data_IF_901186265728
#
_entry.id   IF_901186265728
#
_cell.length_a   1.000
_cell.length_b   1.000
_cell.length_c   1.000
_cell.angle_alpha   90.00
_cell.angle_beta   90.00
_cell.angle_gamma   90.00
#
_symmetry.space_group_name_H-M   'P 1'
#
loop_
_entity.id
_entity.type
_entity.pdbx_description
1 polymer ?
#
# COMPACT_ATOMS: atom_id res chain seq x y z
N UNK A 1 -46.17 -9.37 -10.26
CA UNK A 1 -45.13 -9.72 -10.74
C UNK A 1 -43.99 -8.45 -11.51
N UNK A 2 -43.20 -7.88 -10.84
CA UNK A 2 -42.16 -6.83 -11.19
C UNK A 2 -40.56 -7.22 -10.37
N UNK A 3 -39.80 -7.51 -11.30
CA UNK A 3 -38.70 -8.33 -11.10
C UNK A 3 -38.02 -7.77 -9.84
N UNK A 4 -37.36 -7.99 -8.81
CA UNK A 4 -36.63 -7.51 -7.89
C UNK A 4 -34.93 -8.30 -8.17
N UNK A 5 -34.86 -7.95 -9.76
CA UNK A 5 -33.34 -8.16 -9.98
C UNK A 5 -32.43 -7.28 -10.73
N UNK A 6 -32.02 -6.26 -9.18
CA UNK A 6 -30.80 -5.30 -9.88
C UNK A 6 -29.41 -5.65 -9.07
N UNK A 7 -28.88 -7.04 -8.95
CA UNK A 7 -27.39 -7.36 -8.83
C UNK A 7 -26.77 -6.06 -8.19
N UNK A 8 -26.64 -6.20 -6.85
CA UNK A 8 -26.23 -5.37 -5.44
C UNK A 8 -24.72 -6.00 -5.19
N UNK A 9 -24.75 -7.30 -5.30
CA UNK A 9 -23.71 -7.75 -4.92
C UNK A 9 -22.69 -8.10 -6.46
N UNK A 10 -21.99 -8.10 -7.12
CA UNK A 10 -21.44 -7.44 -7.98
C UNK A 10 -20.37 -6.57 -8.62
N UNK A 11 -19.29 -6.41 -7.87
CA UNK A 11 -18.04 -5.03 -8.48
C UNK A 11 -18.35 -3.93 -8.34
N UNK A 12 -19.02 -3.66 -7.38
CA UNK A 12 -18.09 -1.46 -7.18
C UNK A 12 -16.85 -1.50 -6.13
N UNK A 13 -15.73 -2.07 -6.42
CA UNK A 13 -14.67 -2.21 -5.96
C UNK A 13 -14.41 -0.75 -6.97
N UNK A 14 -15.08 -0.03 -6.79
CA UNK A 14 -14.00 1.74 -7.22
C UNK A 14 -14.53 2.50 -5.93
N UNK A 15 -13.50 3.17 -5.02
CA UNK A 15 -13.25 4.35 -4.36
C UNK A 15 -14.38 5.08 -3.97
N UNK A 16 -14.94 4.87 -3.29
CA UNK A 16 -15.85 5.91 -2.71
C UNK A 16 -15.16 7.02 -1.49
N UNK A 17 -14.07 6.44 -1.05
CA UNK A 17 -13.45 7.51 -0.11
C UNK A 17 -11.97 7.27 0.69
N UNK A 18 -11.15 6.29 0.12
CA UNK A 18 -10.12 6.01 0.81
C UNK A 18 -9.13 6.35 0.12
N UNK A 19 -8.37 7.71 0.15
CA UNK A 19 -6.72 8.17 -0.67
C UNK A 19 -5.69 6.84 -0.60
N UNK A 20 -5.27 6.42 -1.89
CA UNK A 20 -4.51 5.84 -1.62
C UNK A 20 -3.74 5.82 -2.62
N UNK A 21 -2.48 5.32 -2.74
CA UNK A 21 -1.58 5.30 -3.83
C UNK A 21 -1.45 4.46 -4.55
N UNK A 22 -1.65 4.36 -5.41
CA UNK A 22 -1.44 2.99 -6.44
C UNK A 22 -0.39 3.13 -7.25
N UNK A 23 0.70 2.03 -7.07
CA UNK A 23 1.68 1.57 -7.19
C UNK A 23 1.64 0.75 -8.55
N UNK A 24 2.30 0.65 -9.69
CA UNK A 24 2.61 -0.53 -10.53
C UNK A 24 3.99 -0.73 -11.00
N UNK A 25 4.09 -1.82 -10.81
CA UNK A 25 5.76 -2.07 -11.25
C UNK A 25 5.39 -2.94 -12.49
N UNK A 26 6.78 -2.78 -13.55
CA UNK A 26 6.55 -2.99 -14.81
C UNK A 26 7.18 -4.50 -14.57
N UNK A 27 7.82 -5.24 -13.92
CA UNK A 27 8.57 -6.08 -14.05
C UNK A 27 9.10 -6.21 -12.25
N UNK A 28 8.82 -7.23 -11.40
CA UNK A 28 7.51 -8.08 -11.82
C UNK A 28 5.86 -7.49 -11.94
N UNK A 29 4.98 -7.97 -12.65
CA UNK A 29 3.49 -7.25 -13.14
C UNK A 29 2.91 -7.43 -11.24
N UNK A 30 3.48 -6.72 -11.04
CA UNK A 30 2.82 -6.61 -9.37
C UNK A 30 2.20 -5.27 -9.06
N UNK A 31 0.61 -5.33 -9.16
CA UNK A 31 0.17 -4.03 -8.38
C UNK A 31 0.43 -3.85 -6.86
N UNK A 32 0.99 -2.79 -6.52
CA UNK A 32 0.82 -2.62 -5.13
C UNK A 32 -0.43 -1.16 -4.86
N UNK A 33 -0.96 -1.40 -3.57
CA UNK A 33 -2.06 -0.20 -3.24
C UNK A 33 -1.20 -0.16 -1.52
N UNK A 34 -0.95 1.52 -1.44
CA UNK A 34 -0.28 1.79 -0.40
C UNK A 34 -1.35 2.98 0.43
N UNK A 35 -1.57 2.75 1.60
CA UNK A 35 -2.63 3.58 2.47
C UNK A 35 -1.63 4.25 3.07
N UNK A 36 -1.86 5.79 3.42
CA UNK A 36 -1.48 6.56 4.22
C UNK A 36 -1.08 6.15 5.48
N UNK A 37 -2.14 5.43 5.91
CA UNK A 37 -2.30 4.08 7.44
C UNK A 37 -0.94 3.31 7.90
N UNK A 38 0.02 3.38 6.27
CA UNK A 38 0.81 2.83 6.19
C UNK A 38 0.67 1.03 6.16
N UNK A 39 -0.57 0.72 5.76
CA UNK A 39 -1.13 -0.47 5.06
C UNK A 39 -0.37 -0.31 3.69
N UNK A 40 -0.04 -2.05 3.24
CA UNK A 40 0.44 -1.86 2.25
C UNK A 40 -0.83 -3.70 1.45
N UNK A 41 -1.16 -3.26 0.29
CA UNK A 41 -1.64 -4.59 -0.09
C UNK A 41 -0.71 -4.68 -1.59
N UNK A 42 -0.37 -6.08 -1.67
CA UNK A 42 0.40 -6.02 -3.20
C UNK A 42 -0.34 -7.04 -3.84
N UNK A 43 -1.07 -7.21 -5.01
CA UNK A 43 -1.57 -7.99 -6.19
C UNK A 43 -0.98 -8.33 -7.50
N UNK A 44 -1.19 -9.27 -7.96
CA UNK A 44 -0.72 -9.85 -9.13
C UNK A 44 0.51 -10.84 -9.33
N UNK A 45 1.04 -11.06 -7.92
CA UNK A 45 2.22 -12.31 -7.85
C UNK A 45 1.51 -13.36 -8.43
N UNK A 46 2.13 -14.16 -9.12
CA UNK A 46 1.67 -15.73 -9.49
C UNK A 46 1.99 -16.57 -8.37
N UNK A 47 3.51 -15.78 -8.19
CA UNK A 47 4.68 -17.01 -7.59
C UNK A 47 5.01 -15.70 -6.12
N UNK A 48 4.58 -16.73 -5.09
CA UNK A 48 5.20 -15.84 -3.67
C UNK A 48 6.09 -15.14 -3.61
N UNK A 49 7.11 -15.36 -4.49
CA UNK A 49 8.76 -14.99 -4.15
C UNK A 49 8.90 -14.05 -5.21
N UNK A 50 7.51 -13.85 -6.28
CA UNK A 50 7.31 -12.51 -7.11
C UNK A 50 7.18 -11.15 -6.03
N UNK A 51 5.95 -11.49 -4.65
CA UNK A 51 5.44 -10.79 -4.22
C UNK A 51 6.81 -10.02 -3.16
N UNK A 52 7.51 -11.38 -2.66
CA UNK A 52 8.75 -10.92 -2.00
C UNK A 52 9.91 -9.79 -2.56
N UNK A 53 10.35 -10.80 -3.85
CA UNK A 53 11.20 -9.45 -4.15
C UNK A 53 10.33 -8.29 -5.18
N UNK A 54 8.91 -8.12 -4.81
CA UNK A 54 8.37 -6.27 -5.00
C UNK A 54 8.41 -5.67 -3.82
N UNK A 55 7.96 -6.55 -3.07
CA UNK A 55 8.42 -5.75 -1.64
C UNK A 55 9.86 -5.20 -1.11
N UNK A 56 11.04 -6.22 -1.59
CA UNK A 56 12.14 -5.66 -1.19
C UNK A 56 12.15 -4.53 -2.11
N UNK A 57 11.71 -4.70 -2.93
CA UNK A 57 12.40 -3.13 -4.13
C UNK A 57 11.74 -2.08 -3.46
N UNK A 58 10.25 -1.91 -3.33
CA UNK A 58 9.47 -0.69 -2.88
C UNK A 58 10.07 -0.46 -1.67
N UNK A 59 10.37 -1.25 -0.41
CA UNK A 59 10.98 -1.16 0.93
C UNK A 59 11.73 0.23 1.15
N UNK A 60 12.91 0.19 0.24
CA UNK A 60 13.57 1.60 1.19
C UNK A 60 13.18 2.71 0.36
N UNK A 61 12.07 2.79 -0.36
CA UNK A 61 11.00 3.56 -1.06
C UNK A 61 10.66 4.41 -0.11
N UNK A 62 9.79 3.31 0.28
CA UNK A 62 8.84 3.70 1.86
C UNK A 62 9.28 4.01 3.25
N UNK A 63 10.79 3.65 3.31
CA UNK A 63 11.61 4.53 3.98
C UNK A 63 11.82 5.91 4.08
N UNK A 64 12.24 5.68 2.60
CA UNK A 64 12.81 7.56 2.29
C UNK A 64 11.21 8.25 2.59
N UNK A 65 10.01 7.87 1.98
CA UNK A 65 8.70 8.71 2.58
C UNK A 65 8.09 8.67 3.95
N UNK A 66 8.93 7.95 5.18
CA UNK A 66 8.47 7.69 6.20
C UNK A 66 8.45 9.24 6.93
N UNK A 67 7.47 9.41 7.35
CA UNK A 67 6.89 10.99 7.99
C UNK A 67 7.44 10.50 9.40
N UNK A 68 8.24 10.52 9.76
CA UNK A 68 9.39 10.62 11.60
C UNK A 68 8.22 11.08 11.81
N UNK A 69 6.98 10.61 13.12
CA UNK A 69 6.55 11.60 13.97
C UNK A 69 7.42 12.47 14.49
N UNK A 70 7.01 13.85 14.60
CA UNK A 70 8.21 15.24 14.77
C UNK A 70 8.55 14.68 16.50
N UNK A 71 8.08 13.67 17.23
CA UNK A 71 8.52 13.50 18.17
C UNK A 71 9.47 12.28 18.55
N UNK A 72 10.58 11.81 17.64
CA UNK A 72 11.28 10.89 17.25
C UNK A 72 12.48 11.80 16.73
N UNK A 73 12.36 12.47 16.52
CA UNK A 73 14.10 13.42 16.30
C UNK A 73 14.32 14.17 17.40
N UNK A 74 13.27 14.48 18.14
CA UNK A 74 14.12 15.11 20.03
C UNK A 74 14.98 14.30 20.69
N UNK A 75 14.34 12.76 20.39
CA UNK A 75 15.55 12.06 21.64
C UNK A 75 17.10 11.61 20.93
N UNK A 76 17.41 12.19 19.53
CA UNK A 76 18.52 12.01 19.20
C UNK A 76 19.87 13.34 19.23
N UNK A 77 19.40 14.17 19.82
CA UNK A 77 20.34 14.75 20.64
C UNK A 77 20.68 15.09 21.82
N UNK A 78 21.14 14.21 22.61
CA UNK A 78 21.47 14.35 23.37
C UNK A 78 23.03 13.09 23.39
N UNK A 79 24.02 14.42 23.11
CA UNK A 79 25.81 13.83 23.28
C UNK A 79 25.89 14.49 24.36
N UNK A 80 25.86 13.49 25.69
CA UNK A 80 26.87 13.49 27.11
C UNK A 80 27.43 12.50 27.31
N UNK A 81 28.51 11.28 27.49
CA UNK A 81 29.22 11.14 28.31
C UNK A 81 30.46 11.15 27.46
#
# INVERSE_FOLDING_TARGET
MIGHARWDVCWRIVVHHRAGLIYRMVQPKIGLLIFVSGKVVLTGGKVRNEIFSAFEQIYPVLQEFRKLPAAAAATALTPAT
#
